data_IF_284935779029
#
_entry.id   IF_284935779029
#
_cell.length_a   1.000
_cell.length_b   1.000
_cell.length_c   1.000
_cell.angle_alpha   90.00
_cell.angle_beta   90.00
_cell.angle_gamma   90.00
#
_symmetry.space_group_name_H-M   'P 1'
#
loop_
_entity.id
_entity.type
_entity.pdbx_description
1 polymer ?
#
# COMPACT_ATOMS: atom_id res chain seq x y z
N UNK A 1 19.02 27.10 18.46
CA UNK A 1 18.16 25.84 18.28
C UNK A 1 17.11 26.14 17.05
N UNK A 2 17.56 25.16 16.01
CA UNK A 2 16.82 25.18 14.88
C UNK A 2 15.39 24.60 15.16
N UNK A 3 14.48 25.53 14.90
CA UNK A 3 12.85 24.27 14.89
C UNK A 3 12.82 23.99 13.81
N UNK A 4 13.43 22.53 13.93
CA UNK A 4 13.00 21.49 12.93
C UNK A 4 11.49 20.69 13.05
N UNK A 5 10.73 21.17 13.06
CA UNK A 5 9.45 21.07 13.30
C UNK A 5 8.53 22.20 13.09
N UNK A 6 8.15 22.83 11.67
CA UNK A 6 7.52 23.78 11.60
C UNK A 6 6.06 22.81 11.74
N UNK A 7 4.89 23.51 12.71
CA UNK A 7 3.69 22.82 12.88
C UNK A 7 2.98 23.36 11.45
N UNK A 8 2.87 22.59 10.80
CA UNK A 8 2.33 22.52 9.24
C UNK A 8 0.45 22.24 9.74
N UNK A 9 -0.30 23.61 9.39
CA UNK A 9 -1.49 23.04 9.97
C UNK A 9 -1.95 21.91 8.84
N UNK A 10 -2.10 20.96 9.82
CA UNK A 10 -2.83 20.10 8.88
C UNK A 10 -4.03 19.71 9.05
N UNK A 11 -4.37 19.00 7.83
CA UNK A 11 -6.36 20.27 7.07
C UNK A 11 -7.03 18.22 7.88
N UNK A 12 -6.55 17.69 8.22
CA UNK A 12 -7.53 16.42 9.03
C UNK A 12 -6.71 16.08 10.12
N UNK A 13 -7.63 15.86 11.50
CA UNK A 13 -6.83 16.00 12.99
C UNK A 13 -6.94 14.47 12.95
N UNK A 14 -6.43 13.86 12.01
CA UNK A 14 -5.86 12.05 12.55
C UNK A 14 -4.63 12.34 11.33
N UNK A 15 -4.39 12.86 10.62
CA UNK A 15 -3.63 13.26 9.39
C UNK A 15 -2.00 13.97 9.63
N UNK A 16 -0.78 13.24 10.22
CA UNK A 16 0.32 13.98 10.23
C UNK A 16 1.12 14.33 9.10
N UNK A 17 2.25 15.27 9.22
CA UNK A 17 3.08 15.42 8.26
C UNK A 17 3.50 14.17 7.33
N UNK A 18 3.61 13.01 8.45
CA UNK A 18 4.70 11.40 7.58
C UNK A 18 3.50 10.94 6.54
N UNK A 19 2.42 11.04 7.53
CA UNK A 19 1.23 10.30 6.76
C UNK A 19 1.32 10.71 5.13
N UNK A 20 1.24 12.57 5.21
CA UNK A 20 1.15 13.05 3.44
C UNK A 20 2.49 12.81 2.87
N UNK A 21 3.44 12.82 3.50
CA UNK A 21 4.92 12.37 2.76
C UNK A 21 4.48 10.76 2.46
N UNK A 22 4.68 9.62 3.66
CA UNK A 22 4.24 8.27 2.76
C UNK A 22 3.48 8.02 1.73
N UNK A 23 2.09 8.86 1.75
CA UNK A 23 1.01 9.11 0.73
C UNK A 23 1.19 9.32 -0.21
N UNK A 24 1.50 10.46 0.25
CA UNK A 24 1.59 11.85 -1.42
C UNK A 24 2.85 11.42 -2.27
N UNK A 25 3.75 11.41 -1.62
CA UNK A 25 5.14 11.28 -2.23
C UNK A 25 6.08 9.62 -2.42
N UNK A 26 5.98 9.22 -1.32
CA UNK A 26 6.36 7.85 -1.49
C UNK A 26 5.60 7.23 -2.12
N UNK A 27 4.45 6.91 -1.94
CA UNK A 27 3.91 5.86 -2.87
C UNK A 27 2.88 6.83 -4.41
N UNK A 28 3.44 8.29 -4.01
CA UNK A 28 3.28 8.32 -5.87
C UNK A 28 3.70 7.68 -7.21
N UNK A 29 4.90 6.93 -7.19
CA UNK A 29 5.16 6.38 -8.29
C UNK A 29 4.47 4.94 -8.04
N UNK A 30 3.77 4.52 -7.49
CA UNK A 30 3.06 3.54 -7.37
C UNK A 30 1.46 3.75 -8.04
N UNK A 31 1.04 5.16 -7.52
CA UNK A 31 -0.07 5.28 -8.26
C UNK A 31 -0.32 5.86 -9.78
N UNK A 32 1.22 6.08 -9.98
CA UNK A 32 1.40 6.07 -11.24
C UNK A 32 1.58 4.81 -12.10
N UNK A 33 2.22 3.90 -11.79
CA UNK A 33 2.22 2.70 -11.84
C UNK A 33 1.12 2.18 -12.28
N UNK A 34 -0.08 2.22 -11.23
CA UNK A 34 -1.57 1.99 -11.43
C UNK A 34 -1.99 2.46 -12.64
N UNK A 35 -1.89 3.50 -12.35
CA UNK A 35 -2.99 4.44 -13.24
C UNK A 35 -2.31 3.81 -14.98
N UNK A 36 -1.02 3.63 -15.20
CA UNK A 36 -0.65 3.75 -16.48
C UNK A 36 -0.86 2.08 -16.59
N UNK A 37 -0.85 1.00 -15.46
CA UNK A 37 -1.26 -0.38 -16.24
C UNK A 37 -2.51 -0.22 -17.01
N UNK A 38 -3.41 0.53 -16.26
CA UNK A 38 -4.45 0.25 -17.24
C UNK A 38 -5.25 1.09 -18.26
N UNK A 39 -4.43 2.78 -18.10
CA UNK A 39 -4.81 3.51 -19.31
C UNK A 39 -3.55 3.37 -20.41
N UNK A 40 -2.34 2.63 -20.13
CA UNK A 40 -1.31 2.78 -20.93
C UNK A 40 -1.51 2.36 -22.31
N UNK A 41 -1.16 2.52 -23.47
CA UNK A 41 -1.35 1.82 -25.19
C UNK A 41 0.15 1.07 -24.90
N UNK A 42 0.30 0.26 -25.59
CA UNK A 42 -0.79 -1.12 -25.73
C UNK A 42 -1.50 -1.54 -24.38
N UNK A 43 -2.59 -1.32 -24.29
CA UNK A 43 -3.65 -2.71 -23.21
C UNK A 43 -4.15 -3.51 -23.48
N UNK A 44 -3.47 -5.05 -23.36
CA UNK A 44 -4.44 -5.99 -23.37
C UNK A 44 -5.31 -6.29 -22.01
N UNK A 45 -6.69 -6.54 -21.96
CA UNK A 45 -7.72 -6.36 -20.52
C UNK A 45 -6.90 -8.02 -20.35
N UNK A 46 -6.42 -8.96 -20.91
CA UNK A 46 -6.93 -10.17 -20.35
C UNK A 46 -5.43 -10.39 -19.50
N UNK A 47 -3.93 -9.54 -20.03
CA UNK A 47 -2.79 -9.41 -19.37
C UNK A 47 -2.99 -8.30 -18.39
N UNK A 48 -3.93 -7.55 -18.24
CA UNK A 48 -4.07 -6.50 -17.26
C UNK A 48 -4.73 -7.16 -16.01
N UNK A 49 -5.92 -8.15 -16.38
CA UNK A 49 -6.74 -9.32 -15.43
C UNK A 49 -5.52 -9.93 -14.63
N UNK A 50 -5.02 -10.29 -15.17
CA UNK A 50 -3.71 -11.65 -15.14
C UNK A 50 -2.74 -10.93 -13.82
N UNK A 51 -2.52 -9.42 -14.35
CA UNK A 51 -1.55 -8.79 -12.94
C UNK A 51 -2.14 -8.62 -12.25
N UNK A 52 -3.47 -8.28 -11.96
CA UNK A 52 -4.53 -7.71 -10.78
C UNK A 52 -4.82 -9.23 -9.98
N UNK A 53 -4.86 -10.52 -10.93
CA UNK A 53 -4.94 -11.31 -10.16
C UNK A 53 -3.66 -12.25 -9.26
N UNK A 54 -2.29 -11.58 -10.20
CA UNK A 54 -1.06 -11.79 -9.04
C UNK A 54 -1.15 -11.03 -7.95
N UNK A 55 -1.28 -9.78 -8.21
CA UNK A 55 -1.35 -8.69 -7.27
C UNK A 55 -2.03 -8.91 -5.92
N UNK A 56 -3.22 -9.37 -6.21
CA UNK A 56 -4.45 -9.77 -5.08
C UNK A 56 -3.98 -11.13 -4.37
N UNK A 57 -3.45 -12.03 -5.46
CA UNK A 57 -2.82 -13.38 -5.18
C UNK A 57 -2.11 -13.57 -3.71
N UNK A 58 -0.74 -12.65 -4.30
CA UNK A 58 0.18 -12.48 -3.74
C UNK A 58 -0.53 -11.70 -2.62
N UNK A 59 -1.00 -10.62 -2.46
CA UNK A 59 -1.22 -9.80 -1.40
C UNK A 59 -1.83 -10.90 -0.41
N UNK A 60 -3.06 -11.43 -0.90
CA UNK A 60 -3.94 -12.20 0.03
C UNK A 60 -2.67 -13.46 0.93
N UNK A 61 -2.06 -14.10 -0.17
CA UNK A 61 -0.88 -15.20 0.39
C UNK A 61 0.17 -14.72 1.29
N UNK A 62 0.24 -13.24 1.73
CA UNK A 62 1.00 -12.65 1.92
C UNK A 62 0.26 -12.38 3.89
N UNK A 63 -1.07 -12.02 3.63
CA UNK A 63 -1.68 -11.70 5.08
C UNK A 63 -2.39 -12.66 5.38
N UNK A 64 -2.53 -13.95 4.42
CA UNK A 64 -3.15 -15.08 4.63
C UNK A 64 -2.58 -16.04 5.90
N UNK A 65 -0.96 -15.99 5.07
CA UNK A 65 -0.26 -16.73 5.58
C UNK A 65 0.56 -16.21 6.93
N UNK A 66 0.86 -14.65 6.85
CA UNK A 66 0.59 -14.13 8.45
C UNK A 66 -0.14 -14.25 9.14
N UNK A 67 -1.92 -14.40 8.87
CA UNK A 67 -2.96 -14.57 9.73
C UNK A 67 -2.70 -15.96 10.31
N UNK A 68 -2.57 -17.33 9.34
CA UNK A 68 -2.46 -18.58 9.96
C UNK A 68 -0.87 -18.93 10.48
N UNK A 69 -0.11 -17.89 10.42
CA UNK A 69 1.29 -18.20 11.43
C UNK A 69 1.02 -17.74 12.92
N UNK A 70 -0.29 -16.73 13.18
CA UNK A 70 -0.36 -15.85 14.40
C UNK A 70 -1.49 -16.86 14.82
N UNK A 71 -2.18 -17.78 14.04
CA UNK A 71 -3.40 -18.43 14.69
C UNK A 71 -2.51 -19.86 15.04
N UNK A 72 -1.46 -20.63 14.48
CA UNK A 72 -0.44 -21.32 14.97
C UNK A 72 0.23 -20.97 16.15
N UNK A 73 0.82 -19.92 16.52
CA UNK A 73 1.39 -19.10 17.67
C UNK A 73 0.32 -19.43 18.84
N UNK A 74 -0.98 -18.55 18.40
CA UNK A 74 -1.92 -18.48 19.52
C UNK A 74 -2.39 -19.97 19.75
N UNK A 75 -2.80 -21.03 19.29
CA UNK A 75 -2.99 -22.55 18.91
C UNK A 75 -1.76 -23.14 20.08
N UNK A 76 -0.46 -23.03 19.91
CA UNK A 76 0.65 -23.65 20.47
C UNK A 76 1.00 -22.87 22.11
N UNK A 77 0.62 -21.93 21.94
CA UNK A 77 1.32 -21.05 23.20
C UNK A 77 0.60 -20.65 24.18
N UNK A 78 -0.70 -20.41 24.00
CA UNK A 78 -2.43 -19.87 24.58
C UNK A 78 -3.41 -20.43 24.66
#
# INVERSE_FOLDING_TARGET
MVPLASSVPHTLPFVGPGTYLIFGIVLAPVYLMLVAWFLGEPSDRQSALLGVGYVAGLTTAIWGGLFVVTMIIDFAFF
#
